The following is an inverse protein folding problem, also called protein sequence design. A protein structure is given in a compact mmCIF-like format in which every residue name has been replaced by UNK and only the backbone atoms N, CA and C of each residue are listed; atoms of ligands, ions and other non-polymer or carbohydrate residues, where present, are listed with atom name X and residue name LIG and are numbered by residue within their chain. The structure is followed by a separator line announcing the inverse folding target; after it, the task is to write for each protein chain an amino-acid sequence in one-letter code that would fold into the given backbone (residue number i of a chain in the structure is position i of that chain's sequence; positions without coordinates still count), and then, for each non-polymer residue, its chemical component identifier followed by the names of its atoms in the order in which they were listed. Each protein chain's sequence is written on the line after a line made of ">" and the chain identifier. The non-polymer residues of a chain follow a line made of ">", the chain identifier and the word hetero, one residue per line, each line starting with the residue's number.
data_IF_710134656589
#
_entry.id   IF_710134656589
#
_cell.length_a   1.000
_cell.length_b   1.000
_cell.length_c   1.000
_cell.angle_alpha   90.00
_cell.angle_beta   90.00
_cell.angle_gamma   90.00
#
_symmetry.space_group_name_H-M   'P 1'
#
loop_
_entity.id
_entity.type
_entity.pdbx_description
1 polymer ?
#
# COMPACT_ATOMS: atom_id res chain seq x y z
N UNK A 1 1.43 -41.82 33.47
CA UNK A 1 1.05 -40.72 32.01
C UNK A 1 2.32 -40.13 32.07
N UNK A 2 2.94 -40.28 31.45
CA UNK A 2 4.04 -40.05 30.88
C UNK A 2 3.88 -38.92 29.27
N UNK A 3 4.07 -37.73 29.09
CA UNK A 3 5.23 -37.49 28.36
C UNK A 3 5.81 -36.38 28.18
N UNK A 4 6.83 -36.70 28.48
CA UNK A 4 8.57 -36.21 28.49
C UNK A 4 8.42 -35.26 27.80
N UNK A 5 8.59 -33.29 28.96
CA UNK A 5 9.27 -32.27 28.95
C UNK A 5 10.96 -32.65 28.56
N UNK A 6 11.41 -33.31 27.44
CA UNK A 6 12.73 -33.26 27.33
C UNK A 6 13.57 -31.48 26.96
N UNK A 7 13.88 -31.34 28.20
CA UNK A 7 15.24 -29.82 27.92
C UNK A 7 15.76 -30.41 27.63
N UNK A 8 16.12 -29.79 26.45
CA UNK A 8 17.87 -29.44 26.05
C UNK A 8 18.11 -28.16 25.82
N UNK A 9 19.39 -27.77 26.61
CA UNK A 9 20.17 -26.17 26.99
C UNK A 9 19.60 -25.44 25.89
N UNK A 10 18.58 -24.21 26.87
CA UNK A 10 18.87 -22.64 26.85
C UNK A 10 18.13 -22.22 25.74
N UNK A 11 17.72 -22.59 24.73
CA UNK A 11 17.20 -21.80 23.81
C UNK A 11 15.87 -22.17 23.54
N UNK A 12 14.56 -21.47 23.84
CA UNK A 12 13.14 -21.66 23.40
C UNK A 12 13.28 -20.89 22.08
N UNK A 13 13.38 -21.86 21.05
CA UNK A 13 13.10 -21.43 19.21
C UNK A 13 11.45 -21.60 19.33
N UNK A 14 10.89 -20.22 19.29
CA UNK A 14 9.82 -20.07 19.26
C UNK A 14 9.27 -20.16 17.58
N UNK A 15 8.58 -21.00 17.39
CA UNK A 15 8.12 -21.28 15.90
C UNK A 15 7.79 -19.95 15.20
N UNK A 16 8.15 -19.94 13.66
CA UNK A 16 7.99 -18.83 13.00
C UNK A 16 7.14 -18.76 11.97
N UNK A 17 5.98 -18.29 11.77
CA UNK A 17 5.21 -18.62 10.90
C UNK A 17 5.85 -17.42 9.56
N UNK A 18 5.80 -17.14 8.64
CA UNK A 18 5.62 -16.20 7.25
C UNK A 18 4.04 -15.92 6.53
N UNK A 19 3.63 -14.59 6.37
CA UNK A 19 2.80 -14.83 5.44
C UNK A 19 3.18 -14.66 4.01
N UNK A 20 2.39 -15.70 3.16
CA UNK A 20 2.82 -15.75 1.58
C UNK A 20 2.17 -14.54 1.02
N UNK A 21 1.36 -13.26 1.97
CA UNK A 21 1.11 -12.31 1.09
C UNK A 21 1.31 -11.16 1.02
N UNK A 22 1.74 -10.48 1.84
CA UNK A 22 2.70 -9.58 2.48
C UNK A 22 4.10 -9.80 3.26
N UNK A 23 4.65 -11.15 3.19
CA UNK A 23 5.85 -11.19 3.62
C UNK A 23 6.14 -11.03 5.43
N UNK A 24 4.86 -10.98 6.21
CA UNK A 24 4.99 -10.64 7.60
C UNK A 24 5.00 -11.96 8.50
N UNK A 25 6.29 -11.78 9.60
CA UNK A 25 6.64 -12.88 9.91
C UNK A 25 5.76 -12.75 11.36
N UNK A 26 5.19 -13.57 12.25
CA UNK A 26 4.40 -13.96 13.51
C UNK A 26 5.49 -15.02 14.47
N UNK A 27 6.10 -14.60 15.47
CA UNK A 27 6.61 -15.46 16.14
C UNK A 27 5.57 -16.24 17.26
N UNK A 28 5.31 -17.27 17.55
CA UNK A 28 4.05 -18.28 18.47
C UNK A 28 3.85 -19.67 17.84
N UNK A 29 3.31 -20.66 18.78
CA UNK A 29 2.91 -22.14 18.34
C UNK A 29 2.25 -21.95 17.31
N UNK A 30 1.27 -20.94 17.03
CA UNK A 30 0.54 -21.20 15.81
C UNK A 30 0.48 -19.67 15.08
N UNK A 31 0.17 -19.56 13.92
CA UNK A 31 -0.06 -18.41 13.07
C UNK A 31 -1.15 -17.30 13.59
N UNK A 32 -1.62 -16.19 13.52
CA UNK A 32 -2.75 -15.91 13.58
C UNK A 32 -4.12 -15.82 12.87
N UNK A 33 -4.93 -15.30 13.68
CA UNK A 33 -6.23 -15.99 12.19
C UNK A 33 -6.57 -15.09 11.26
N UNK A 34 -5.83 -13.80 11.49
CA UNK A 34 -5.89 -12.79 10.58
C UNK A 34 -4.53 -12.28 10.36
N UNK A 35 -3.63 -12.04 9.31
CA UNK A 35 -2.56 -11.85 8.92
C UNK A 35 -2.76 -9.72 9.48
N UNK A 36 -2.18 -9.43 10.54
CA UNK A 36 -1.95 -7.81 11.16
C UNK A 36 -1.62 -6.90 10.08
N UNK A 37 -1.24 -7.09 8.62
CA UNK A 37 -0.26 -6.56 7.86
C UNK A 37 -1.62 -6.16 6.64
N UNK A 38 -1.76 -7.63 5.87
CA UNK A 38 -2.42 -7.67 4.74
C UNK A 38 -3.94 -7.77 5.17
N UNK A 39 -4.36 -8.73 5.88
CA UNK A 39 -5.55 -8.66 6.60
C UNK A 39 -6.29 -10.21 5.80
N UNK A 40 -4.87 -11.17 5.33
CA UNK A 40 -4.93 -12.00 4.71
C UNK A 40 -5.30 -13.57 5.98
N UNK A 41 -6.21 -14.78 5.40
CA UNK A 41 -6.63 -15.07 6.59
C UNK A 41 -4.96 -16.36 6.83
N UNK A 42 -5.43 -17.14 8.17
CA UNK A 42 -4.26 -17.99 8.62
C UNK A 42 -3.73 -18.96 7.54
N UNK A 43 -5.01 -19.71 6.43
CA UNK A 43 -4.15 -20.08 5.68
C UNK A 43 -3.05 -19.68 4.72
N UNK A 44 -3.09 -18.53 4.51
CA UNK A 44 -1.51 -17.95 3.75
C UNK A 44 -0.40 -17.51 4.57
N UNK A 45 -0.50 -18.78 5.72
CA UNK A 45 0.77 -18.43 6.51
C UNK A 45 1.96 -19.82 6.62
N UNK A 46 2.56 -19.93 6.48
CA UNK A 46 3.68 -20.99 6.43
C UNK A 46 4.66 -20.90 7.89
N UNK A 47 4.92 -22.44 7.74
CA UNK A 47 6.30 -22.16 9.26
C UNK A 47 7.06 -22.07 8.72
N UNK A 48 7.98 -21.32 8.88
CA UNK A 48 8.99 -21.31 8.70
C UNK A 48 10.16 -22.03 9.28
N UNK A 49 11.11 -23.25 8.99
CA UNK A 49 12.02 -24.06 9.66
C UNK A 49 12.68 -23.49 10.41
N UNK A 50 13.04 -23.59 11.74
CA UNK A 50 14.50 -22.91 12.32
C UNK A 50 15.76 -23.96 11.67
N UNK A 51 16.34 -23.20 10.88
CA UNK A 51 17.48 -23.54 10.67
C UNK A 51 18.50 -23.41 11.98
N UNK A 52 18.98 -24.90 12.06
CA UNK A 52 19.85 -25.64 13.00
C UNK A 52 21.27 -24.44 13.11
N UNK A 53 21.62 -24.24 14.18
CA UNK A 53 22.88 -22.80 14.11
C UNK A 53 24.15 -24.28 14.00
N UNK A 54 24.42 -24.84 12.77
CA UNK A 54 25.94 -25.21 12.91
C UNK A 54 26.97 -24.83 13.31
N UNK A 55 28.03 -25.24 14.38
CA UNK A 55 28.87 -24.80 14.86
C UNK A 55 29.88 -24.16 13.83
N UNK A 56 30.94 -23.35 13.62
CA UNK A 56 31.96 -22.83 13.14
C UNK A 56 33.11 -24.10 13.25
N UNK A 57 33.72 -24.96 12.11
CA UNK A 57 34.94 -25.43 12.34
C UNK A 57 35.34 -25.22 10.56
N UNK A 58 36.48 -24.29 10.45
CA UNK A 58 37.48 -24.61 8.89
C UNK A 58 37.75 -26.03 8.81
N UNK A 59 37.34 -25.86 7.47
CA UNK A 59 38.71 -26.52 6.89
C UNK A 59 38.62 -26.64 5.19
N UNK A 60 39.24 -26.17 4.25
CA UNK A 60 39.26 -26.53 3.12
C UNK A 60 39.27 -27.92 2.09
N UNK A 61 38.13 -27.94 1.54
CA UNK A 61 38.04 -28.57 0.49
C UNK A 61 36.83 -28.98 -0.35
N UNK A 62 36.52 -28.37 -1.48
CA UNK A 62 34.93 -28.41 -2.16
C UNK A 62 35.68 -28.95 -3.61
N UNK A 63 35.59 -30.38 -3.69
CA UNK A 63 35.16 -31.20 -4.51
C UNK A 63 33.90 -30.95 -5.29
N UNK A 64 33.40 -30.62 -6.47
CA UNK A 64 32.15 -30.52 -7.41
C UNK A 64 31.56 -31.49 -7.46
N UNK A 65 30.58 -32.01 -6.91
CA UNK A 65 28.90 -32.43 -7.90
C UNK A 65 27.67 -31.94 -7.49
N UNK A 66 27.20 -31.72 -8.37
CA UNK A 66 25.93 -30.71 -8.52
C UNK A 66 25.07 -30.97 -7.84
N UNK A 67 24.05 -30.39 -7.89
CA UNK A 67 22.24 -30.64 -7.80
C UNK A 67 21.55 -29.71 -7.11
N UNK A 68 21.01 -28.69 -8.18
CA UNK A 68 19.64 -27.88 -8.43
C UNK A 68 19.32 -27.08 -6.90
N UNK A 69 20.13 -25.89 -6.76
CA UNK A 69 19.65 -24.29 -6.64
C UNK A 69 18.29 -23.87 -7.14
N UNK A 70 17.38 -24.60 -6.47
CA UNK A 70 16.55 -23.49 -7.43
C UNK A 70 16.42 -22.10 -6.67
N UNK A 71 17.30 -20.77 -7.34
CA UNK A 71 17.09 -20.12 -7.31
C UNK A 71 15.96 -19.24 -7.40
N UNK A 72 15.56 -18.63 -6.38
CA UNK A 72 14.21 -17.99 -5.73
C UNK A 72 14.84 -16.57 -6.57
N UNK A 73 14.14 -16.70 -7.71
CA UNK A 73 13.56 -16.08 -8.96
C UNK A 73 12.37 -15.21 -8.83
N UNK A 74 12.43 -13.70 -8.54
CA UNK A 74 11.60 -13.09 -8.67
C UNK A 74 10.85 -13.06 -9.82
N UNK A 75 9.46 -13.17 -9.97
CA UNK A 75 9.06 -13.58 -11.49
C UNK A 75 9.01 -11.84 -12.17
N UNK A 76 9.85 -11.71 -12.94
CA UNK A 76 10.50 -10.47 -14.19
C UNK A 76 9.00 -10.64 -14.88
N UNK A 77 8.49 -9.36 -15.27
CA UNK A 77 7.30 -9.69 -16.11
C UNK A 77 7.34 -9.91 -17.77
N UNK A 78 7.31 -10.68 -18.34
CA UNK A 78 7.98 -10.91 -19.82
C UNK A 78 8.01 -10.49 -21.05
N UNK A 79 7.68 -8.72 -20.53
CA UNK A 79 6.94 -7.89 -21.49
C UNK A 79 8.59 -6.83 -21.64
N UNK A 80 9.59 -7.47 -21.62
CA UNK A 80 11.16 -6.75 -21.89
C UNK A 80 11.95 -7.49 -22.42
N UNK A 81 11.74 -7.70 -23.76
CA UNK A 81 13.27 -8.48 -24.06
C UNK A 81 12.89 -7.61 -25.67
N UNK A 82 13.24 -6.60 -25.84
CA UNK A 82 14.63 -5.90 -26.04
C UNK A 82 14.66 -4.59 -26.33
N UNK A 83 15.10 -4.09 -25.13
CA UNK A 83 15.57 -2.68 -24.91
C UNK A 83 16.55 -2.50 -24.00
N UNK A 84 17.79 -1.89 -24.61
CA UNK A 84 18.45 -2.17 -23.27
C UNK A 84 19.05 -0.70 -22.28
N UNK A 85 18.03 0.40 -22.73
CA UNK A 85 17.92 1.31 -22.28
C UNK A 85 16.57 1.15 -21.34
N UNK A 86 15.55 0.77 -21.56
CA UNK A 86 14.57 0.17 -20.77
C UNK A 86 15.02 -0.62 -19.90
N UNK A 87 15.74 -1.41 -19.96
CA UNK A 87 16.04 -2.53 -18.72
C UNK A 87 17.06 -1.54 -17.85
N UNK A 88 17.94 -0.41 -18.14
CA UNK A 88 18.29 0.32 -17.02
C UNK A 88 17.69 1.20 -16.41
N UNK A 89 16.10 1.79 -16.96
CA UNK A 89 15.76 2.64 -16.42
C UNK A 89 14.79 1.58 -15.02
N UNK A 90 14.46 0.49 -16.00
CA UNK A 90 13.85 -0.55 -15.00
C UNK A 90 14.43 -1.42 -13.33
N UNK A 91 16.02 -1.11 -14.03
CA UNK A 91 17.17 -1.58 -13.09
C UNK A 91 17.07 -0.61 -11.94
N UNK A 92 17.04 1.05 -12.49
CA UNK A 92 17.37 1.87 -11.90
C UNK A 92 16.32 3.11 -11.45
N UNK A 93 15.27 2.60 -11.48
CA UNK A 93 13.62 2.84 -11.22
C UNK A 93 12.65 1.80 -11.12
N UNK A 94 12.98 0.97 -10.03
CA UNK A 94 11.68 0.40 -9.85
C UNK A 94 10.11 0.75 -9.85
N UNK A 95 9.73 0.18 -10.78
CA UNK A 95 8.25 1.12 -10.82
C UNK A 95 7.78 1.40 -9.57
N UNK A 96 7.78 -0.01 -8.80
CA UNK A 96 7.69 0.47 -7.10
C UNK A 96 7.69 1.63 -6.35
N UNK A 97 8.41 2.04 -6.46
CA UNK A 97 8.72 3.88 -6.01
C UNK A 97 7.65 4.71 -6.17
N UNK A 98 6.91 4.44 -7.85
CA UNK A 98 6.03 5.46 -7.77
C UNK A 98 4.64 5.30 -7.51
N UNK A 99 4.13 4.16 -6.72
CA UNK A 99 3.06 4.07 -6.18
C UNK A 99 2.93 5.03 -4.52
N UNK A 100 3.87 5.30 -4.37
CA UNK A 100 3.95 5.55 -2.96
C UNK A 100 3.99 7.52 -3.27
N UNK A 101 4.70 7.97 -4.10
CA UNK A 101 4.74 9.35 -5.06
C UNK A 101 3.54 9.38 -4.91
N UNK A 102 2.41 8.95 -5.79
CA UNK A 102 1.54 9.41 -6.85
C UNK A 102 0.41 9.04 -5.95
N UNK A 103 0.45 8.34 -5.00
CA UNK A 103 -0.98 8.18 -4.12
C UNK A 103 -0.74 9.50 -2.82
N UNK A 104 0.29 10.16 -2.78
CA UNK A 104 0.64 11.62 -1.83
C UNK A 104 -0.34 12.73 -2.43
N UNK A 105 -0.17 12.90 -4.02
CA UNK A 105 -0.85 13.80 -4.56
C UNK A 105 -1.51 14.34 -3.69
N UNK A 106 -3.34 13.03 -3.67
CA UNK A 106 -4.54 13.15 -4.12
C UNK A 106 -4.29 13.47 -1.88
N UNK A 107 -3.55 12.73 -1.56
CA UNK A 107 -3.68 12.72 0.25
C UNK A 107 -3.38 13.88 0.72
N UNK A 108 -2.71 14.90 -0.33
CA UNK A 108 -1.87 15.95 0.70
C UNK A 108 -3.17 17.18 -0.14
N UNK A 109 -3.07 17.15 -1.29
CA UNK A 109 -4.18 18.33 -2.26
C UNK A 109 -5.15 18.12 -1.33
N UNK A 110 -6.24 17.26 -1.32
CA UNK A 110 -7.74 17.35 -1.00
C UNK A 110 -7.72 18.06 0.51
N UNK A 111 -6.79 17.57 1.50
CA UNK A 111 -6.83 18.15 2.78
C UNK A 111 -6.46 20.03 2.61
N UNK A 112 -5.34 19.95 1.80
CA UNK A 112 -5.12 21.84 1.26
C UNK A 112 -6.40 22.33 0.91
N UNK A 113 -7.06 21.52 -0.16
CA UNK A 113 -8.57 22.15 -1.15
C UNK A 113 -9.18 22.36 0.06
N UNK A 114 -9.64 21.66 0.99
CA UNK A 114 -10.71 21.66 1.90
C UNK A 114 -9.98 22.83 2.91
N UNK A 115 -9.28 22.97 3.24
CA UNK A 115 -8.72 24.23 4.17
C UNK A 115 -8.84 25.20 3.50
N UNK A 116 -8.13 25.63 2.09
CA UNK A 116 -8.34 26.96 1.30
C UNK A 116 -10.01 27.01 1.09
N UNK A 117 -11.07 26.48 0.88
CA UNK A 117 -12.49 25.97 0.82
C UNK A 117 -12.97 26.83 2.20
N UNK A 118 -12.40 26.37 3.45
CA UNK A 118 -12.62 26.90 4.30
C UNK A 118 -12.56 28.59 4.68
N UNK A 119 -11.02 28.62 4.41
CA UNK A 119 -10.95 30.20 4.18
C UNK A 119 -11.50 31.05 3.25
N UNK A 120 -11.68 30.04 2.33
CA UNK A 120 -12.40 30.79 1.10
C UNK A 120 -14.04 31.47 1.56
N UNK A 121 -14.70 30.28 2.34
CA UNK A 121 -16.25 30.69 3.47
C UNK A 121 -15.98 31.38 4.22
N UNK A 122 -14.86 31.69 4.94
CA UNK A 122 -14.51 32.78 6.34
C UNK A 122 -14.39 33.93 6.04
N UNK A 123 -13.85 34.24 5.07
CA UNK A 123 -12.77 35.67 3.99
C UNK A 123 -13.68 36.20 3.13
N UNK A 124 -14.42 35.33 2.12
CA UNK A 124 -15.33 36.09 1.04
C UNK A 124 -14.01 36.15 -0.10
N UNK A 125 -13.02 35.85 0.27
CA UNK A 125 -12.08 35.84 -0.99
C UNK A 125 -12.07 34.89 -1.97
N UNK A 126 -12.81 35.35 -3.56
CA UNK A 126 -12.42 34.68 -4.70
C UNK A 126 -11.12 34.63 -5.19
N UNK A 127 -10.19 34.50 -4.63
CA UNK A 127 -8.49 34.06 -5.42
C UNK A 127 -8.64 32.77 -4.60
N UNK A 128 -8.83 32.61 -2.77
CA UNK A 128 -8.78 31.81 -2.20
C UNK A 128 -9.56 30.63 -2.58
N UNK A 129 -10.86 30.58 -2.78
CA UNK A 129 -11.76 29.87 -3.52
C UNK A 129 -11.27 29.24 -4.91
N UNK A 130 -10.63 30.03 -5.73
CA UNK A 130 -9.97 29.50 -6.66
C UNK A 130 -9.07 28.42 -6.60
N UNK A 131 -7.98 28.63 -6.03
CA UNK A 131 -6.88 28.21 -5.28
C UNK A 131 -7.58 26.71 -4.44
N UNK A 132 -8.79 26.73 -4.24
CA UNK A 132 -9.21 25.45 -3.68
C UNK A 132 -9.95 24.59 -4.77
N UNK A 133 -10.32 25.13 -5.52
CA UNK A 133 -10.82 24.55 -6.72
C UNK A 133 -9.32 23.92 -7.79
N UNK A 134 -8.42 24.58 -7.89
CA UNK A 134 -7.77 24.39 -8.67
C UNK A 134 -6.69 22.61 -8.17
N UNK A 135 -6.43 23.10 -6.99
CA UNK A 135 -6.08 21.61 -5.98
C UNK A 135 -6.98 20.62 -5.86
N UNK A 136 -8.55 20.64 -5.97
CA UNK A 136 -9.06 19.53 -6.35
C UNK A 136 -9.08 18.89 -7.30
N UNK A 137 -8.98 19.88 -8.77
CA UNK A 137 -8.97 19.47 -9.32
C UNK A 137 -7.20 18.51 -10.59
N UNK A 138 -6.55 19.07 -9.34
CA UNK A 138 -4.84 18.35 -9.57
C UNK A 138 -5.44 17.37 -9.06
N UNK A 139 -5.77 17.08 -7.55
CA UNK A 139 -6.14 15.66 -7.03
C UNK A 139 -6.56 14.93 -7.86
N UNK A 140 -7.90 15.54 -8.52
CA UNK A 140 -8.68 14.26 -9.45
C UNK A 140 -7.62 13.45 -10.76
N UNK A 141 -6.52 14.76 -11.26
CA UNK A 141 -5.89 14.44 -12.37
C UNK A 141 -5.36 13.31 -11.88
N UNK A 142 -4.31 13.21 -10.94
CA UNK A 142 -3.42 12.73 -10.22
C UNK A 142 -4.21 11.20 -9.41
N UNK A 143 -5.59 11.00 -9.55
CA UNK A 143 -6.10 9.82 -8.86
C UNK A 143 -5.65 8.62 -9.97
N UNK A 144 -6.33 8.88 -10.74
CA UNK A 144 -6.30 7.44 -11.95
C UNK A 144 -4.51 7.20 -11.93
N UNK A 145 -3.57 8.10 -11.76
CA UNK A 145 -2.14 7.16 -12.04
C UNK A 145 -1.93 6.58 -10.70
N UNK A 146 -2.46 7.04 -9.57
CA UNK A 146 -2.41 6.80 -8.17
C UNK A 146 -2.78 5.32 -7.82
N UNK A 147 -4.52 5.27 -8.81
CA UNK A 147 -4.75 3.96 -8.64
C UNK A 147 -4.14 2.92 -9.60
N UNK A 148 -3.55 3.28 -10.85
CA UNK A 148 -2.58 2.68 -11.90
C UNK A 148 -1.88 1.67 -11.44
N UNK A 149 -0.43 2.70 -10.63
CA UNK A 149 0.30 2.31 -9.96
C UNK A 149 0.05 1.17 -8.82
N UNK A 150 -0.96 1.79 -7.97
CA UNK A 150 -1.66 0.38 -7.17
C UNK A 150 -2.15 -0.95 -7.42
N UNK A 151 -2.45 -0.77 -8.96
CA UNK A 151 -3.02 -2.37 -8.96
C UNK A 151 -1.52 -2.90 -9.74
N UNK A 152 -1.18 -2.50 -10.20
CA UNK A 152 0.26 -3.12 -10.97
C UNK A 152 1.14 -2.88 -9.32
N UNK A 153 1.54 -2.23 -8.22
CA UNK A 153 2.19 -2.52 -6.97
C UNK A 153 1.48 -3.98 -6.50
N UNK A 154 0.18 -4.24 -6.29
CA UNK A 154 -0.86 -5.20 -6.38
C UNK A 154 -0.79 -6.64 -6.56
N UNK A 155 -0.56 -6.59 -7.89
CA UNK A 155 -0.14 -7.80 -8.61
C UNK A 155 1.15 -7.96 -8.44
N UNK A 156 2.22 -6.93 -8.25
CA UNK A 156 3.38 -7.54 -8.20
C UNK A 156 3.95 -8.09 -6.72
N UNK A 157 3.42 -7.21 -5.86
CA UNK A 157 3.81 -7.80 -4.45
C UNK A 157 3.01 -8.38 -3.89
N UNK A 158 1.98 -8.04 -4.36
CA UNK A 158 1.12 -8.96 -3.09
C UNK A 158 0.42 -10.29 -3.94
N UNK A 159 1.06 -10.71 -4.91
CA UNK A 159 0.47 -12.25 -5.52
C UNK A 159 -1.18 -11.82 -6.27
N UNK A 160 -1.45 -10.91 -6.19
CA UNK A 160 -3.48 -10.17 -6.81
C UNK A 160 -4.03 -10.95 -6.02
N UNK A 161 -3.53 -11.31 -4.23
CA UNK A 161 -4.49 -11.46 -3.04
C UNK A 161 -5.30 -10.74 -3.21
N UNK A 162 -6.98 -11.01 -3.52
CA UNK A 162 -8.21 -10.05 -2.49
C UNK A 162 -8.76 -9.84 -1.39
N UNK A 163 -7.31 -9.46 -0.73
CA UNK A 163 -7.53 -9.10 0.64
C UNK A 163 -8.77 -7.97 1.21
N UNK A 164 -9.13 -8.00 2.07
CA UNK A 164 -9.97 -6.89 2.44
C UNK A 164 -9.72 -5.56 2.14
N UNK A 165 -7.85 -5.48 2.85
CA UNK A 165 -7.44 -4.11 2.88
C UNK A 165 -6.76 -3.30 1.41
N UNK A 166 -7.38 -4.24 0.59
CA UNK A 166 -6.81 -4.02 -1.24
C UNK A 166 -8.17 -3.75 -1.44
N UNK A 167 -9.44 -4.09 -1.53
CA UNK A 167 -10.54 -3.91 -1.75
C UNK A 167 -11.37 -2.77 -1.33
N UNK A 168 -10.74 -2.39 -0.32
CA UNK A 168 -11.53 -0.85 0.56
C UNK A 168 -10.27 0.00 -0.17
N UNK A 169 -9.26 -0.16 -0.41
CA UNK A 169 -8.25 0.96 -1.21
C UNK A 169 -8.42 1.19 -2.66
N UNK A 170 -9.21 0.18 -3.05
CA UNK A 170 -9.41 -0.28 -4.87
C UNK A 170 -10.41 1.33 -4.85
N UNK A 171 -11.67 0.45 -4.22
CA UNK A 171 -12.75 0.95 -4.17
C UNK A 171 -12.84 2.51 -3.86
N UNK A 172 -12.50 2.21 -2.63
CA UNK A 172 -12.12 3.76 -2.27
C UNK A 172 -11.59 4.21 -2.88
N UNK A 173 -10.56 4.41 -3.20
CA UNK A 173 -9.94 5.20 -4.35
C UNK A 173 -10.74 5.87 -5.65
N UNK A 174 -11.37 4.84 -6.19
CA UNK A 174 -12.67 4.86 -7.38
C UNK A 174 -13.41 6.05 -7.17
N UNK A 175 -14.08 5.47 -6.05
CA UNK A 175 -15.20 6.08 -4.86
C UNK A 175 -14.45 8.05 -4.62
N UNK A 176 -13.64 8.27 -4.27
CA UNK A 176 -13.11 9.47 -4.46
C UNK A 176 -12.82 10.24 -5.66
N UNK A 177 -12.46 9.85 -6.78
CA UNK A 177 -12.20 9.82 -7.68
C UNK A 177 -13.67 10.42 -8.56
N UNK A 178 -14.71 9.35 -8.31
CA UNK A 178 -16.16 9.90 -9.17
C UNK A 178 -16.94 10.81 -8.00
N UNK A 179 -16.73 11.05 -6.46
CA UNK A 179 -17.08 11.64 -6.17
C UNK A 179 -16.37 13.96 -6.23
N UNK A 180 -15.09 13.16 -6.23
CA UNK A 180 -14.44 14.90 -6.64
C UNK A 180 -14.92 15.01 -8.23
N UNK A 181 -14.86 14.22 -9.13
CA UNK A 181 -15.34 15.02 -10.63
C UNK A 181 -16.59 15.43 -10.41
N UNK A 182 -17.39 14.53 -9.65
CA UNK A 182 -19.16 15.33 -9.48
C UNK A 182 -19.12 16.36 -8.76
N UNK A 183 -17.99 16.80 -7.84
CA UNK A 183 -17.53 18.51 -7.29
C UNK A 183 -17.08 18.95 -8.16
N UNK A 184 -16.35 18.77 -9.00
CA UNK A 184 -15.32 19.14 -10.00
C UNK A 184 -16.76 19.97 -11.19
N UNK A 185 -17.59 18.84 -11.50
CA UNK A 185 -18.42 18.90 -12.33
C UNK A 185 -19.53 19.63 -11.82
N UNK A 186 -19.98 20.15 -10.73
CA UNK A 186 -20.94 20.57 -10.06
C UNK A 186 -20.42 22.68 -10.26
N UNK A 187 -19.47 22.54 -9.91
CA UNK A 187 -18.69 23.58 -9.85
C UNK A 187 -18.62 24.30 -11.33
N UNK A 188 -18.25 23.36 -12.46
CA UNK A 188 -18.21 23.93 -13.71
C UNK A 188 -19.56 23.88 -14.35
N UNK A 189 -20.62 23.86 -13.87
CA UNK A 189 -21.81 23.82 -14.17
C UNK A 189 -22.42 24.99 -13.28
N UNK A 190 -22.09 25.33 -12.41
CA UNK A 190 -22.65 26.53 -11.40
C UNK A 190 -21.29 27.20 -10.55
N UNK A 191 -20.46 28.02 -11.51
CA UNK A 191 -19.77 28.84 -11.14
C UNK A 191 -19.66 29.57 -9.69
N UNK A 192 -20.57 29.85 -9.50
CA UNK A 192 -21.07 30.28 -8.05
C UNK A 192 -21.46 29.61 -6.59
N UNK A 193 -21.45 28.11 -6.92
CA UNK A 193 -22.08 26.68 -6.21
C UNK A 193 -21.47 27.13 -5.00
N UNK A 194 -20.20 27.61 -4.57
CA UNK A 194 -20.60 28.10 -3.28
C UNK A 194 -21.14 29.49 -2.26
N UNK A 195 -21.23 30.28 -3.31
CA UNK A 195 -22.51 31.34 -2.96
C UNK A 195 -23.85 30.64 -2.44
N UNK A 196 -24.23 29.68 -3.97
CA UNK A 196 -25.63 29.46 -3.53
C UNK A 196 -26.05 28.30 -2.59
N UNK A 197 -24.60 27.53 -2.30
CA UNK A 197 -24.96 26.40 -1.46
C UNK A 197 -23.86 25.98 -0.74
N UNK A 198 -23.60 26.88 0.25
CA UNK A 198 -21.66 26.64 1.05
C UNK A 198 -21.68 25.53 1.36
N UNK A 199 -22.70 25.38 2.48
CA UNK A 199 -22.91 23.65 3.33
C UNK A 199 -22.76 22.68 2.28
N UNK A 200 -23.62 22.34 1.01
CA UNK A 200 -23.50 20.82 0.59
C UNK A 200 -22.26 20.96 -0.27
N UNK A 201 -22.06 21.66 -0.75
CA UNK A 201 -20.67 21.76 -1.75
C UNK A 201 -19.33 21.57 -0.60
N UNK A 202 -19.39 22.25 0.75
CA UNK A 202 -18.13 21.66 1.72
C UNK A 202 -18.75 20.70 2.47
N UNK A 203 -19.89 19.99 2.96
CA UNK A 203 -19.97 18.43 3.17
C UNK A 203 -19.19 17.81 2.24
N UNK A 204 -19.48 17.65 0.89
CA UNK A 204 -18.49 16.92 -0.08
C UNK A 204 -17.55 16.96 -0.20
N UNK A 205 -16.86 18.24 0.39
CA UNK A 205 -15.24 18.22 0.77
C UNK A 205 -15.01 17.84 1.79
N UNK A 206 -15.77 17.55 3.04
CA UNK A 206 -15.40 17.24 3.95
C UNK A 206 -15.93 15.30 3.70
N UNK A 207 -16.27 14.79 2.96
CA UNK A 207 -16.47 13.32 2.79
C UNK A 207 -15.32 12.64 1.70
N UNK A 208 -14.60 13.77 0.78
CA UNK A 208 -13.45 13.78 0.59
C UNK A 208 -12.35 13.77 1.58
N UNK A 209 -12.29 14.30 2.51
CA UNK A 209 -11.28 14.40 3.86
C UNK A 209 -11.88 13.53 4.06
N UNK A 210 -12.69 12.77 4.69
CA UNK A 210 -12.55 11.49 5.70
C UNK A 210 -12.43 9.83 4.82
N UNK A 211 -12.46 10.55 3.80
CA UNK A 211 -12.14 9.18 2.47
C UNK A 211 -10.62 9.08 2.63
N UNK A 212 -10.18 10.18 2.03
CA UNK A 212 -8.61 10.13 1.77
C UNK A 212 -7.75 10.27 2.89
N UNK A 213 -8.47 10.40 4.24
CA UNK A 213 -7.76 10.22 5.51
C UNK A 213 -7.82 8.41 6.08
N UNK A 214 -8.84 8.22 5.60
CA UNK A 214 -9.15 6.73 5.90
C UNK A 214 -8.28 5.68 4.99
N UNK A 215 -7.91 6.23 3.44
CA UNK A 215 -7.23 5.51 2.80
C UNK A 215 -6.01 5.45 2.75
N UNK A 216 -6.06 6.73 3.67
CA UNK A 216 -4.18 7.31 3.92
C UNK A 216 -3.58 6.27 4.88
N UNK A 217 -4.68 6.27 6.35
CA UNK A 217 -4.61 5.54 7.34
C UNK A 217 -4.37 3.98 7.06
N UNK A 218 -5.34 3.41 6.44
CA UNK A 218 -5.57 1.95 6.06
C UNK A 218 -3.78 1.95 5.22
N UNK A 219 -3.14 2.89 4.35
CA UNK A 219 -1.85 2.78 3.57
C UNK A 219 -0.82 2.64 4.18
N UNK A 220 -0.98 3.41 5.73
CA UNK A 220 0.78 3.50 6.63
C UNK A 220 0.30 2.00 7.10
N UNK A 221 -0.23 1.56 7.83
CA UNK A 221 -0.96 0.18 8.43
C UNK A 221 0.11 -1.52 7.37
N UNK A 222 -0.34 -0.90 6.53
CA UNK A 222 0.51 -2.47 5.51
C UNK A 222 2.02 -1.97 5.59
N UNK A 223 2.62 -0.70 5.51
CA UNK A 223 3.93 -0.09 5.46
C UNK A 223 4.44 -0.33 6.82
N UNK A 224 3.77 -0.14 7.96
CA UNK A 224 4.42 0.21 9.06
C UNK A 224 3.96 -1.48 10.10
N UNK A 225 2.58 -1.49 9.46
CA UNK A 225 2.37 -3.11 11.08
C UNK A 225 3.02 -4.29 11.07
N UNK A 226 4.84 -4.15 10.65
CA UNK A 226 5.27 -4.97 10.27
C UNK A 226 6.86 -4.70 11.23
N UNK A 227 6.93 -3.64 12.07
CA UNK A 227 8.01 -2.88 13.00
C UNK A 227 7.72 -3.05 14.13
N UNK A 228 6.95 -3.82 15.03
CA UNK A 228 7.04 -3.50 16.07
C UNK A 228 8.00 -4.69 16.86
#
# INVERSE_FOLDING_TARGET
>A
MTKTRETIEGRYVMAKWICNVCGYIHEGDRPPDTCPVCSAPASEFEKLEAEKAGNGKNNADQKQVGGNTSENKQPQPVLMHDNRFLGFIAKRFPFFQFHPIMVHFPSGLIPAAVFFLVLAILFDFACVERTAFYLLCTAIVMSPFAIVTGVYNWKTRYRAAMTPTFMFKLYGGIALSVIGLLAIGWRLLNPHVVDTSPGLYFIIHLVLLILVAALGHIGGRLVFAGRK
#
